data_IF_848047688466
#
_entry.id   IF_848047688466
#
_cell.length_a   1.000
_cell.length_b   1.000
_cell.length_c   1.000
_cell.angle_alpha   90.00
_cell.angle_beta   90.00
_cell.angle_gamma   90.00
#
_symmetry.space_group_name_H-M   'P 1'
#
loop_
_entity.id
_entity.type
_entity.pdbx_description
1 polymer ?
#
# COMPACT_ATOMS: atom_id res chain seq x y z
N UNK A 1 0.02 4.65 2.73
CA UNK A 1 -0.79 5.58 3.32
C UNK A 1 -1.64 6.00 2.09
N UNK A 2 -2.76 6.81 2.20
CA UNK A 2 -3.71 7.37 1.07
C UNK A 2 -3.43 8.40 1.57
N UNK A 3 -2.71 9.17 0.22
CA UNK A 3 -3.51 11.05 0.31
C UNK A 3 -5.15 11.45 -0.04
N UNK A 4 -5.56 12.16 0.89
CA UNK A 4 -6.70 12.79 0.88
C UNK A 4 -6.73 13.92 0.69
N UNK A 5 -7.26 14.39 -0.23
CA UNK A 5 -7.33 15.92 -0.89
C UNK A 5 -8.76 16.69 -1.20
N UNK A 6 -9.46 16.81 0.45
CA UNK A 6 -10.75 17.60 0.03
C UNK A 6 -10.62 19.14 -0.47
N UNK A 7 -11.55 19.21 -1.86
CA UNK A 7 -11.63 20.44 -2.17
C UNK A 7 -12.99 21.16 -1.80
N UNK A 8 -12.97 22.64 -1.36
CA UNK A 8 -14.05 23.77 -1.60
C UNK A 8 -14.27 24.27 -2.62
N UNK A 9 -14.71 23.79 -3.36
CA UNK A 9 -15.36 24.54 -5.13
C UNK A 9 -16.32 25.69 -4.72
N UNK A 10 -16.36 26.94 -5.13
CA UNK A 10 -17.49 27.57 -5.08
C UNK A 10 -16.89 28.93 -6.18
N UNK A 11 -18.28 29.08 -6.98
CA UNK A 11 -18.33 29.49 -8.74
C UNK A 11 -17.42 29.05 -9.24
N UNK A 12 -17.20 27.89 -9.61
CA UNK A 12 -16.39 27.42 -11.17
C UNK A 12 -14.81 27.16 -10.02
N UNK A 13 -14.56 27.30 -8.94
CA UNK A 13 -13.01 27.87 -8.70
C UNK A 13 -12.74 27.17 -7.36
N UNK A 14 -11.30 26.45 -7.13
CA UNK A 14 -11.51 26.27 -5.89
C UNK A 14 -10.97 27.47 -4.66
N UNK A 15 -11.83 27.22 -3.85
CA UNK A 15 -11.69 28.43 -2.66
C UNK A 15 -10.89 27.72 -1.73
N UNK A 16 -11.27 26.80 -1.89
CA UNK A 16 -10.20 26.49 -0.64
C UNK A 16 -9.65 24.63 -0.62
N UNK A 17 -8.82 24.09 -0.01
CA UNK A 17 -8.17 22.58 0.25
C UNK A 17 -7.99 22.38 1.15
N UNK A 18 -7.97 20.86 1.95
CA UNK A 18 -7.74 19.98 2.95
C UNK A 18 -6.78 19.12 2.81
N UNK A 19 -5.78 18.66 2.94
CA UNK A 19 -4.92 17.54 2.30
C UNK A 19 -4.53 16.70 4.01
N UNK A 20 -4.40 15.47 3.79
CA UNK A 20 -4.56 14.37 5.27
C UNK A 20 -3.71 13.22 4.53
N UNK A 21 -2.84 12.58 5.18
CA UNK A 21 -2.21 11.05 4.77
C UNK A 21 -2.80 10.26 5.47
N UNK A 22 -3.89 8.82 5.24
CA UNK A 22 -4.58 8.33 6.15
C UNK A 22 -3.45 7.30 5.78
N UNK A 23 -3.61 6.57 6.96
CA UNK A 23 -2.23 5.28 7.18
C UNK A 23 -3.44 4.50 6.77
N UNK A 24 -2.60 3.38 5.80
CA UNK A 24 -3.35 2.29 5.33
C UNK A 24 -2.89 1.00 6.20
N UNK A 25 -3.67 0.67 7.56
CA UNK A 25 -3.13 -0.78 8.34
C UNK A 25 -3.75 -1.84 8.22
N UNK A 26 -3.33 -3.21 7.31
CA UNK A 26 -3.74 -4.05 6.49
C UNK A 26 -4.57 -5.26 7.89
N UNK A 27 -4.36 -4.66 9.15
CA UNK A 27 -4.93 -5.91 10.55
C UNK A 27 -5.82 -4.93 10.69
N UNK A 28 -6.29 -3.85 10.48
CA UNK A 28 -7.29 -2.71 11.20
C UNK A 28 -8.25 -2.45 10.21
N UNK A 29 -8.36 -2.99 8.87
CA UNK A 29 -9.32 -2.78 7.72
C UNK A 29 -9.84 -4.41 7.36
N UNK A 30 -11.27 -4.37 6.61
CA UNK A 30 -11.82 -5.85 6.32
C UNK A 30 -10.97 -5.33 4.72
N UNK A 31 -10.38 -6.58 3.84
CA UNK A 31 -10.16 -6.43 2.67
C UNK A 31 -11.22 -6.67 1.92
N UNK A 32 -10.94 -5.72 0.99
CA UNK A 32 -12.42 -5.60 -0.20
C UNK A 32 -12.27 -7.32 -0.74
N UNK A 33 -13.57 -7.58 -0.91
CA UNK A 33 -13.68 -9.36 -1.35
C UNK A 33 -12.85 -9.41 -2.69
N UNK A 34 -13.39 -8.91 -4.17
CA UNK A 34 -13.19 -8.73 -5.03
C UNK A 34 -12.06 -8.68 -5.45
N UNK A 35 -11.20 -7.67 -4.82
CA UNK A 35 -9.49 -7.29 -4.87
C UNK A 35 -8.81 -8.90 -4.07
N UNK A 36 -9.04 -9.09 -3.22
CA UNK A 36 -8.78 -10.72 -2.06
C UNK A 36 -9.06 -11.82 -3.47
N UNK A 37 -10.08 -12.11 -4.03
CA UNK A 37 -10.27 -12.95 -4.96
C UNK A 37 -9.68 -12.72 -6.19
N UNK A 38 -8.96 -11.53 -6.67
CA UNK A 38 -8.56 -11.36 -7.92
C UNK A 38 -7.21 -11.62 -7.52
N UNK A 39 -6.90 -11.13 -6.21
CA UNK A 39 -5.32 -11.71 -5.86
C UNK A 39 -4.61 -13.19 -5.44
N UNK A 40 -6.02 -13.46 -5.57
CA UNK A 40 -5.53 -15.22 -4.88
C UNK A 40 -6.03 -15.73 -6.46
N UNK A 41 -6.37 -15.64 -7.68
CA UNK A 41 -6.76 -16.31 -8.68
C UNK A 41 -5.24 -16.18 -9.64
N UNK A 42 -4.98 -14.81 -9.72
CA UNK A 42 -3.73 -14.21 -10.28
C UNK A 42 -2.14 -15.30 -9.35
N UNK A 43 -2.61 -15.06 -7.93
CA UNK A 43 -1.04 -15.79 -7.26
C UNK A 43 -1.25 -17.54 -7.24
N UNK A 44 -2.58 -18.26 -7.73
CA UNK A 44 -2.81 -19.01 -7.90
C UNK A 44 -1.37 -20.15 -8.17
N UNK A 45 -0.97 -20.47 -9.77
CA UNK A 45 -0.01 -21.01 -10.31
C UNK A 45 1.40 -20.77 -9.72
N UNK A 46 1.41 -19.89 -8.72
CA UNK A 46 2.81 -19.66 -7.92
C UNK A 46 2.90 -19.77 -6.73
N UNK A 47 1.62 -20.09 -5.75
CA UNK A 47 1.47 -20.09 -4.51
C UNK A 47 2.67 -20.53 -4.08
N UNK A 48 3.43 -21.74 -4.27
CA UNK A 48 4.29 -22.85 -3.26
C UNK A 48 5.59 -21.63 -3.63
N UNK A 49 5.68 -21.33 -4.88
CA UNK A 49 6.82 -20.80 -5.04
C UNK A 49 7.23 -19.71 -4.03
N UNK A 50 6.08 -18.72 -4.40
CA UNK A 50 5.69 -17.21 -3.42
C UNK A 50 6.01 -17.64 -1.91
N UNK A 51 5.40 -18.84 -1.59
CA UNK A 51 5.47 -19.35 -0.01
C UNK A 51 6.61 -20.26 0.42
N UNK A 52 7.66 -20.57 -0.36
CA UNK A 52 8.94 -21.08 -0.09
C UNK A 52 9.59 -20.52 0.49
N UNK A 53 10.31 -21.06 1.82
CA UNK A 53 11.02 -20.22 2.66
C UNK A 53 12.52 -20.21 2.47
N UNK A 54 13.22 -19.59 1.91
CA UNK A 54 14.58 -19.49 1.30
C UNK A 54 15.85 -19.49 2.33
N UNK A 55 15.29 -18.50 3.44
CA UNK A 55 16.51 -17.88 4.36
C UNK A 55 15.45 -17.33 5.38
N UNK A 56 16.74 -16.99 6.44
CA UNK A 56 16.28 -16.51 7.95
C UNK A 56 17.36 -15.50 8.07
N UNK A 57 16.81 -14.07 8.40
CA UNK A 57 17.19 -13.35 8.69
C UNK A 57 17.73 -13.21 9.92
N UNK A 58 18.99 -12.65 10.46
CA UNK A 58 18.86 -12.76 12.09
C UNK A 58 18.97 -10.82 12.62
N UNK A 59 18.46 -10.04 11.71
CA UNK A 59 18.63 -8.77 11.59
C UNK A 59 17.93 -8.22 10.54
N UNK A 60 17.54 -6.96 10.92
CA UNK A 60 16.62 -6.01 9.63
C UNK A 60 16.81 -5.85 8.78
N UNK A 61 16.46 -6.54 7.48
CA UNK A 61 16.45 -5.87 6.63
C UNK A 61 15.60 -5.14 5.87
N UNK A 62 16.54 -3.98 5.90
CA UNK A 62 15.56 -1.95 5.38
C UNK A 62 16.02 -2.32 4.20
N UNK A 63 15.40 -1.51 3.42
CA UNK A 63 15.79 -0.85 1.86
C UNK A 63 14.72 0.33 1.91
N UNK A 64 15.58 1.60 2.33
CA UNK A 64 15.71 2.64 1.93
C UNK A 64 17.09 3.69 2.34
N UNK A 65 17.90 4.31 1.93
CA UNK A 65 18.93 5.11 1.65
C UNK A 65 19.14 6.28 0.45
N UNK A 66 19.74 7.43 1.77
CA UNK A 66 20.42 8.22 0.83
C UNK A 66 21.78 8.48 0.37
N UNK A 67 22.64 7.77 0.60
CA UNK A 67 24.69 7.79 0.90
C UNK A 67 24.87 7.08 -0.44
N UNK A 68 24.11 6.14 -0.61
CA UNK A 68 24.79 5.13 -1.52
C UNK A 68 23.36 4.98 -2.60
N UNK A 69 22.94 5.67 -3.90
CA UNK A 69 22.01 5.93 -4.78
C UNK A 69 21.78 4.80 -5.17
N UNK A 70 20.96 4.12 -5.46
CA UNK A 70 20.22 3.36 -6.78
C UNK A 70 19.86 4.04 -7.33
#
# INVERSE_FOLDING_TARGET
FLGVMDFDVNNGHVADFRYRLLPVFSNLLPPDPAMAALITKVRAPYKARLAEKLAVSDGLLYRRGNFNGT
#
